data_IF_159790559653
#
_entry.id   IF_159790559653
#
_cell.length_a   1.000
_cell.length_b   1.000
_cell.length_c   1.000
_cell.angle_alpha   90.00
_cell.angle_beta   90.00
_cell.angle_gamma   90.00
#
_symmetry.space_group_name_H-M   'P 1'
#
loop_
_entity.id
_entity.type
_entity.pdbx_description
1 polymer ?
#
# COMPACT_ATOMS: atom_id res chain seq x y z
N UNK A 1 -28.68 4.25 9.77
CA UNK A 1 -27.12 4.38 8.46
C UNK A 1 -25.84 4.16 9.21
N UNK A 2 -25.48 2.43 9.01
CA UNK A 2 -24.49 1.76 9.34
C UNK A 2 -23.09 2.61 8.76
N UNK A 3 -21.78 3.31 9.81
CA UNK A 3 -20.77 3.36 9.35
C UNK A 3 -19.99 2.65 8.22
N UNK A 4 -19.46 2.87 7.08
CA UNK A 4 -18.64 1.88 6.67
C UNK A 4 -17.64 2.07 7.16
N UNK A 5 -16.92 1.20 7.44
CA UNK A 5 -15.49 1.84 7.99
C UNK A 5 -14.45 1.30 6.89
N UNK A 6 -13.54 1.85 6.63
CA UNK A 6 -12.52 1.90 5.70
C UNK A 6 -11.32 0.99 5.65
N UNK A 7 -11.15 -0.22 5.52
CA UNK A 7 -10.00 -0.61 5.91
C UNK A 7 -9.17 -0.71 5.08
N UNK A 8 -7.47 -0.53 5.59
CA UNK A 8 -6.39 -0.35 5.27
C UNK A 8 -5.64 -1.35 5.30
N UNK A 9 -4.76 -2.20 4.82
CA UNK A 9 -3.73 -3.15 5.04
C UNK A 9 -2.41 -2.71 4.91
N UNK A 10 -1.70 -3.21 5.69
CA UNK A 10 0.13 -2.75 5.04
C UNK A 10 0.44 -4.18 4.27
N UNK A 11 1.19 -3.27 3.10
CA UNK A 11 1.67 -4.27 2.08
C UNK A 11 2.89 -4.27 1.79
N UNK A 12 3.35 -2.69 2.21
CA UNK A 12 5.26 -2.61 2.12
C UNK A 12 5.63 -1.49 2.92
N UNK A 13 6.96 -1.80 3.29
CA UNK A 13 7.32 -1.24 4.46
C UNK A 13 7.00 -1.54 6.16
N UNK A 14 7.41 -1.44 6.99
CA UNK A 14 8.64 0.13 7.06
C UNK A 14 9.56 -0.16 6.44
N UNK A 15 10.16 0.55 5.56
CA UNK A 15 11.64 0.48 5.34
C UNK A 15 11.97 1.94 4.87
N UNK A 16 14.03 1.80 4.61
CA UNK A 16 14.14 3.03 3.73
C UNK A 16 13.16 3.26 2.77
N UNK A 17 12.74 4.95 1.96
CA UNK A 17 12.01 4.91 1.24
C UNK A 17 12.27 4.53 -0.21
N UNK A 18 13.36 4.36 -0.57
CA UNK A 18 13.43 3.45 -1.92
C UNK A 18 13.45 1.72 -1.89
N UNK A 19 13.12 1.67 -0.49
CA UNK A 19 13.35 -0.14 -0.64
C UNK A 19 11.74 -0.09 -0.69
N UNK A 20 11.23 0.86 0.23
CA UNK A 20 9.50 0.55 0.05
C UNK A 20 8.87 0.49 -0.72
N UNK A 21 9.18 1.79 -2.00
CA UNK A 21 9.16 2.06 -2.99
C UNK A 21 9.05 0.76 -4.07
N UNK A 22 10.14 0.05 -4.21
CA UNK A 22 10.61 -0.91 -4.86
C UNK A 22 9.57 -2.33 -4.22
N UNK A 23 9.36 -2.63 -3.30
CA UNK A 23 8.68 -3.61 -2.15
C UNK A 23 7.36 -3.41 -2.71
N UNK A 24 6.68 -2.29 -2.99
CA UNK A 24 5.04 -1.74 -2.99
C UNK A 24 5.14 -1.84 -4.47
N UNK A 25 5.96 -1.35 -5.26
CA UNK A 25 5.70 -1.28 -6.89
C UNK A 25 5.84 -3.52 -7.09
N UNK A 26 6.70 -3.87 -6.76
CA UNK A 26 7.24 -5.48 -6.34
C UNK A 26 5.56 -5.99 -6.34
N UNK A 27 5.01 -5.62 -5.21
CA UNK A 27 3.69 -6.10 -4.66
C UNK A 27 2.16 -5.82 -5.28
N UNK A 28 2.40 -5.31 -6.33
CA UNK A 28 1.33 -4.40 -7.43
C UNK A 28 1.54 -5.13 -8.96
N UNK A 29 2.97 -5.16 -8.94
CA UNK A 29 3.61 -6.33 -10.16
C UNK A 29 2.92 -7.77 -10.23
N UNK A 30 3.26 -8.44 -8.82
CA UNK A 30 3.08 -9.99 -8.68
C UNK A 30 1.09 -9.95 -8.69
N UNK A 31 0.40 -8.81 -8.79
CA UNK A 31 -1.02 -9.19 -8.93
C UNK A 31 -1.28 -8.10 -10.38
N UNK A 32 -0.54 -7.95 -11.12
CA UNK A 32 -0.65 -7.86 -13.01
C UNK A 32 -1.12 -5.87 -12.59
N UNK A 33 -0.53 -5.26 -11.68
CA UNK A 33 -0.92 -3.87 -11.83
C UNK A 33 0.04 -3.03 -11.68
N UNK A 34 0.03 -1.98 -11.18
CA UNK A 34 0.80 -0.53 -11.19
C UNK A 34 0.33 0.62 -10.69
N UNK A 35 1.39 1.47 -10.10
CA UNK A 35 0.87 2.54 -9.06
C UNK A 35 -0.37 3.21 -10.26
N UNK A 36 -0.34 3.66 -11.33
CA UNK A 36 -1.23 4.37 -12.63
C UNK A 36 -2.29 3.98 -12.79
N UNK A 37 -2.31 2.51 -12.29
CA UNK A 37 -3.95 1.89 -12.37
C UNK A 37 -4.62 1.59 -10.96
N UNK A 38 -3.89 1.58 -9.67
CA UNK A 38 -4.27 2.31 -8.54
C UNK A 38 -5.46 3.39 -8.51
N UNK A 39 -6.56 3.60 -8.31
CA UNK A 39 -7.02 4.31 -7.71
C UNK A 39 -6.92 5.12 -6.83
N UNK A 40 -6.32 6.61 -6.51
CA UNK A 40 -6.12 7.59 -5.74
C UNK A 40 -6.24 6.71 -4.37
N UNK A 41 -8.13 6.96 -3.81
CA UNK A 41 -8.62 6.73 -2.79
C UNK A 41 -7.92 5.27 -2.20
N UNK A 42 -7.75 4.46 -2.97
CA UNK A 42 -7.32 2.75 -3.09
C UNK A 42 -6.00 2.84 -2.23
N UNK A 43 -5.25 3.58 -1.92
CA UNK A 43 -4.33 3.22 -1.46
C UNK A 43 -3.44 4.93 -1.26
N UNK A 44 -2.06 4.76 -0.05
CA UNK A 44 -1.82 5.77 0.84
C UNK A 44 0.23 5.39 0.76
N UNK A 45 0.32 6.49 1.08
CA UNK A 45 1.64 5.95 1.91
C UNK A 45 2.08 6.74 3.44
N UNK A 46 3.03 6.52 4.10
CA UNK A 46 2.85 7.77 5.09
C UNK A 46 4.85 7.61 5.15
N UNK A 47 5.12 8.40 5.68
CA UNK A 47 6.87 8.00 6.02
C UNK A 47 6.69 8.65 7.76
N UNK A 48 7.10 7.37 8.49
CA UNK A 48 7.22 7.96 9.92
C UNK A 48 8.55 7.46 10.93
N UNK A 49 8.40 8.09 11.74
CA UNK A 49 10.17 7.95 12.38
C UNK A 49 10.11 5.98 13.17
N UNK A 50 10.89 5.37 12.86
CA UNK A 50 11.31 4.19 12.62
C UNK A 50 12.08 3.60 14.18
N UNK A 51 12.53 4.72 14.55
CA UNK A 51 13.78 4.97 15.73
C UNK A 51 14.38 6.54 15.52
N UNK A 52 14.91 6.82 16.66
CA UNK A 52 16.21 7.92 16.17
C UNK A 52 16.72 8.25 14.81
N UNK A 53 16.43 8.30 14.26
CA UNK A 53 17.28 8.44 12.48
C UNK A 53 16.42 8.80 11.17
N UNK A 54 16.25 8.32 10.02
CA UNK A 54 15.56 9.07 8.81
C UNK A 54 14.37 8.50 9.34
N UNK A 55 13.23 8.94 8.21
CA UNK A 55 11.99 8.32 8.35
C UNK A 55 11.89 7.20 7.27
N UNK A 56 10.79 6.61 7.81
CA UNK A 56 10.69 5.22 7.24
C UNK A 56 9.33 5.41 6.18
N UNK A 57 9.40 4.85 5.19
CA UNK A 57 8.25 4.66 4.42
C UNK A 57 7.76 3.53 4.46
N UNK A 58 5.97 4.08 4.93
CA UNK A 58 4.88 2.31 4.81
C UNK A 58 4.08 2.69 3.78
N UNK A 59 3.56 1.61 2.77
CA UNK A 59 2.83 1.65 2.17
C UNK A 59 1.35 0.76 2.44
N UNK A 60 0.05 1.63 2.35
CA UNK A 60 -1.42 0.70 2.77
C UNK A 60 -1.90 0.66 1.32
N UNK A 61 -2.81 -0.14 1.10
CA UNK A 61 -3.96 -0.34 0.41
C UNK A 61 -5.08 -1.39 0.80
N UNK A 62 -6.57 -0.29 1.07
CA UNK A 62 -7.38 -0.44 0.77
C UNK A 62 -7.68 -1.89 0.38
N UNK A 63 -8.53 -3.15 1.82
CA UNK A 63 -8.66 -4.30 1.80
C UNK A 63 -9.36 -4.86 0.72
N UNK A 64 -10.62 -3.79 0.42
CA UNK A 64 -11.10 -4.15 -0.74
C UNK A 64 -10.71 -3.83 -2.04
N UNK A 65 -9.45 -3.24 -2.21
CA UNK A 65 -8.86 -3.19 -3.38
C UNK A 65 -8.09 -4.46 -3.47
N UNK A 66 -7.57 -4.96 -2.80
CA UNK A 66 -6.58 -5.80 -2.31
C UNK A 66 -7.08 -7.15 -2.72
N UNK A 67 -8.46 -7.42 -2.09
CA UNK A 67 -9.46 -8.65 -2.80
C UNK A 67 -9.59 -8.30 -4.45
N UNK A 68 -10.09 -7.09 -5.12
CA UNK A 68 -10.56 -7.25 -5.96
C UNK A 68 -9.35 -7.53 -6.75
N UNK A 69 -8.21 -7.40 -6.49
CA UNK A 69 -6.79 -7.48 -7.31
C UNK A 69 -6.17 -8.95 -7.28
N UNK A 70 -6.61 -9.80 -6.11
CA UNK A 70 -6.42 -11.23 -6.06
C UNK A 70 -7.90 -12.40 -6.55
N UNK A 71 -8.34 -11.50 -7.44
CA UNK A 71 -9.62 -12.18 -8.35
C UNK A 71 -9.33 -11.91 -9.85
N UNK A 72 -9.03 -13.15 -10.27
CA UNK A 72 -8.64 -13.44 -11.31
C UNK A 72 -10.25 -13.27 -12.20
N UNK A 73 -10.12 -12.15 -13.07
CA UNK A 73 -11.57 -12.20 -14.45
C UNK A 73 -12.06 -13.71 -14.86
#
# INVERSE_FOLDING_TARGET
>A
MTRSDVFFTLVAGPAPAAEADAAFDSWLTGRGTNRASLRADDWKSDDVPWVAGPLWRRYFVRTTAIRRLDRPE
#
